data_IF_174518993588
#
_entry.id   IF_174518993588
#
_cell.length_a   1.000
_cell.length_b   1.000
_cell.length_c   1.000
_cell.angle_alpha   90.00
_cell.angle_beta   90.00
_cell.angle_gamma   90.00
#
_symmetry.space_group_name_H-M   'P 1'
#
loop_
_entity.id
_entity.type
_entity.pdbx_description
1 polymer ?
#
# COMPACT_ATOMS: atom_id res chain seq x y z
N UNK A 1 5.01 -44.30 7.45
CA UNK A 1 4.09 -44.46 6.39
C UNK A 1 4.38 -44.30 4.89
N UNK A 2 4.20 -45.05 4.25
CA UNK A 2 4.80 -45.15 2.57
C UNK A 2 3.49 -44.00 1.85
N UNK A 3 3.90 -43.03 0.96
CA UNK A 3 3.75 -41.91 0.34
C UNK A 3 3.11 -42.39 -0.53
N UNK A 4 1.62 -42.38 -0.39
CA UNK A 4 0.67 -42.70 -2.02
C UNK A 4 1.00 -41.76 -3.16
N UNK A 5 1.68 -42.69 -4.05
CA UNK A 5 1.65 -42.02 -5.58
C UNK A 5 0.36 -42.06 -6.07
N UNK A 6 -0.48 -40.63 -6.54
CA UNK A 6 -1.73 -40.77 -7.32
C UNK A 6 -0.69 -40.34 -8.81
N UNK A 7 -1.11 -42.06 -9.27
CA UNK A 7 -0.84 -41.83 -10.48
C UNK A 7 -1.86 -41.62 -11.54
N UNK A 8 -1.55 -41.38 -12.82
CA UNK A 8 -2.17 -40.92 -13.66
C UNK A 8 -3.36 -41.81 -14.17
N UNK A 9 -4.87 -41.52 -13.89
CA UNK A 9 -5.80 -42.57 -13.99
C UNK A 9 -6.54 -42.71 -12.69
N UNK A 10 -5.87 -42.61 -11.21
CA UNK A 10 -6.16 -42.81 -10.25
C UNK A 10 -6.83 -41.64 -9.15
N UNK A 11 -7.26 -40.54 -10.05
CA UNK A 11 -8.29 -39.29 -9.31
C UNK A 11 -9.66 -39.51 -10.01
N UNK A 12 -10.78 -39.57 -8.61
CA UNK A 12 -11.82 -39.72 -9.46
C UNK A 12 -12.44 -38.10 -9.33
N UNK A 13 -13.51 -37.61 -10.79
CA UNK A 13 -13.56 -36.10 -10.79
C UNK A 13 -15.00 -36.04 -10.33
N UNK A 14 -15.19 -35.13 -9.04
CA UNK A 14 -14.80 -34.45 -8.46
C UNK A 14 -12.98 -34.83 -7.31
N UNK A 15 -12.23 -33.73 -7.20
CA UNK A 15 -11.46 -34.70 -6.56
C UNK A 15 -11.89 -33.90 -4.97
N UNK A 16 -12.29 -34.44 -3.80
CA UNK A 16 -12.60 -33.66 -2.86
C UNK A 16 -11.95 -34.50 -1.45
N UNK A 17 -11.46 -33.01 -1.06
CA UNK A 17 -10.81 -32.45 0.22
C UNK A 17 -11.01 -32.69 1.53
N UNK A 18 -11.03 -33.29 2.93
CA UNK A 18 -11.78 -33.52 3.50
C UNK A 18 -13.10 -34.12 3.74
N UNK A 19 -13.78 -34.13 5.06
CA UNK A 19 -15.05 -35.04 5.21
C UNK A 19 -15.93 -34.34 6.01
N UNK A 20 -15.99 -32.82 5.88
CA UNK A 20 -17.24 -32.46 6.47
C UNK A 20 -16.88 -31.80 7.64
N UNK A 21 -16.30 -32.83 8.19
CA UNK A 21 -15.21 -31.76 9.86
C UNK A 21 -15.10 -30.31 10.10
N UNK A 22 -15.30 -30.11 11.37
CA UNK A 22 -14.32 -28.23 11.38
C UNK A 22 -12.96 -28.54 11.43
N UNK A 23 -12.26 -28.62 10.14
CA UNK A 23 -11.19 -28.20 10.38
C UNK A 23 -10.15 -28.47 9.41
N UNK A 24 -8.98 -27.76 9.11
CA UNK A 24 -8.80 -27.14 7.92
C UNK A 24 -7.97 -28.48 7.13
N UNK A 25 -8.38 -28.36 5.30
CA UNK A 25 -7.88 -28.99 4.59
C UNK A 25 -7.05 -28.13 3.31
N UNK A 26 -6.02 -28.66 3.12
CA UNK A 26 -4.87 -27.88 2.13
C UNK A 26 -4.25 -28.80 1.89
N UNK A 27 -3.42 -28.00 0.72
CA UNK A 27 -2.51 -28.93 -0.36
C UNK A 27 -1.20 -27.86 -0.46
N UNK A 28 -0.52 -28.82 0.38
CA UNK A 28 0.86 -27.85 0.31
C UNK A 28 1.82 -28.55 -0.54
N UNK A 29 2.08 -27.44 -1.35
CA UNK A 29 3.62 -27.17 -2.22
C UNK A 29 5.19 -27.11 -1.43
N UNK A 30 5.40 -28.83 -0.87
CA UNK A 30 6.53 -28.88 -0.44
C UNK A 30 7.59 -28.58 -1.08
N UNK A 31 8.58 -27.53 -1.27
CA UNK A 31 9.93 -26.97 -2.12
C UNK A 31 10.75 -26.64 -0.93
N UNK A 32 12.14 -26.81 -1.45
CA UNK A 32 13.52 -26.98 -0.81
C UNK A 32 13.81 -25.45 -0.32
N UNK A 33 13.17 -24.51 -0.61
CA UNK A 33 13.40 -23.30 0.23
C UNK A 33 12.36 -22.62 0.87
N UNK A 34 11.37 -22.81 0.02
CA UNK A 34 10.10 -22.19 0.57
C UNK A 34 9.01 -23.04 0.20
N UNK A 35 8.11 -23.85 1.72
CA UNK A 35 6.72 -23.95 0.83
C UNK A 35 5.75 -22.97 0.40
N UNK A 36 4.57 -23.50 -0.16
CA UNK A 36 2.98 -23.04 -0.42
C UNK A 36 2.33 -23.81 -0.23
N UNK A 37 1.02 -23.00 0.11
CA UNK A 37 -0.39 -24.16 0.41
C UNK A 37 -1.37 -24.00 -0.19
N UNK A 38 -2.71 -24.18 -0.53
CA UNK A 38 -3.90 -23.57 -0.50
C UNK A 38 -4.93 -24.77 0.29
N UNK A 39 -5.82 -23.97 0.56
CA UNK A 39 -6.74 -24.30 1.36
C UNK A 39 -7.79 -24.02 1.96
N UNK A 40 -8.83 -24.91 2.55
CA UNK A 40 -9.86 -24.24 3.15
C UNK A 40 -8.98 -23.95 4.91
N UNK A 41 -9.50 -22.41 5.33
CA UNK A 41 -9.27 -22.48 6.75
C UNK A 41 -10.81 -22.57 7.30
N UNK A 42 -10.99 -23.53 8.52
CA UNK A 42 -12.52 -23.89 8.61
C UNK A 42 -12.10 -22.77 10.02
N UNK A 43 -12.05 -22.30 10.78
CA UNK A 43 -11.82 -21.19 11.54
C UNK A 43 -12.18 -19.76 11.07
N UNK A 44 -11.87 -19.68 10.08
CA UNK A 44 -12.38 -18.58 9.03
C UNK A 44 -13.20 -18.62 7.56
N UNK A 45 -14.01 -19.72 7.37
CA UNK A 45 -14.33 -20.28 6.35
C UNK A 45 -14.17 -20.02 4.92
N UNK A 46 -12.72 -19.59 5.19
CA UNK A 46 -11.91 -18.73 3.94
C UNK A 46 -11.04 -20.03 3.00
N UNK A 47 -11.45 -19.98 1.82
CA UNK A 47 -10.06 -20.04 1.31
C UNK A 47 -8.71 -19.49 0.83
N UNK A 48 -7.91 -20.05 1.25
CA UNK A 48 -6.61 -19.45 1.24
C UNK A 48 -5.78 -19.92 0.41
N UNK A 49 -4.60 -18.75 -0.14
CA UNK A 49 -3.51 -19.66 -0.66
C UNK A 49 -2.48 -18.53 0.14
N UNK A 50 -1.39 -19.21 0.64
CA UNK A 50 -0.06 -18.74 1.59
C UNK A 50 1.19 -19.08 1.22
N UNK A 51 1.92 -18.56 2.03
CA UNK A 51 3.60 -19.00 2.32
C UNK A 51 3.55 -20.39 3.37
N UNK A 52 4.58 -21.13 3.57
CA UNK A 52 4.42 -22.27 4.43
C UNK A 52 3.83 -22.79 4.49
N UNK A 53 3.30 -23.83 5.17
CA UNK A 53 2.74 -25.17 5.23
C UNK A 53 1.29 -25.30 6.37
N UNK A 54 1.21 -24.44 7.07
CA UNK A 54 -0.24 -24.17 7.76
C UNK A 54 -0.92 -23.05 7.16
N UNK A 55 -2.37 -23.47 7.07
CA UNK A 55 -3.01 -22.09 7.08
C UNK A 55 -3.01 -21.13 8.15
N UNK A 56 -4.03 -19.81 7.51
CA UNK A 56 -3.98 -18.60 8.37
C UNK A 56 -2.83 -17.77 8.90
N UNK A 57 -1.58 -18.20 8.38
CA UNK A 57 -0.41 -17.61 9.40
C UNK A 57 0.20 -16.58 8.12
N UNK A 58 0.32 -16.66 7.20
CA UNK A 58 1.10 -15.72 5.71
C UNK A 58 0.23 -15.76 4.20
N UNK A 59 -1.00 -15.67 4.82
CA UNK A 59 -2.22 -15.99 3.76
C UNK A 59 -1.82 -14.88 2.64
N UNK A 60 -1.73 -14.69 1.39
CA UNK A 60 -1.33 -13.67 -0.25
C UNK A 60 -2.63 -13.47 -0.59
N UNK A 61 -3.79 -14.58 -0.85
CA UNK A 61 -4.92 -14.46 -0.97
C UNK A 61 -6.14 -14.86 0.03
N UNK A 62 -6.86 -14.60 0.13
CA UNK A 62 -7.88 -15.12 0.73
C UNK A 62 -9.29 -14.59 0.44
N UNK A 63 -10.18 -15.92 0.15
CA UNK A 63 -11.48 -15.80 -0.28
C UNK A 63 -12.11 -16.29 0.85
N UNK A 64 -13.38 -15.24 0.88
CA UNK A 64 -13.87 -15.15 2.63
C UNK A 64 -15.39 -16.22 2.19
N UNK A 65 -16.28 -16.66 3.15
CA UNK A 65 -17.46 -17.22 3.31
C UNK A 65 -18.67 -16.49 2.20
N UNK A 66 -18.29 -14.89 1.96
CA UNK A 66 -19.18 -14.15 0.82
C UNK A 66 -18.53 -14.20 -0.41
N UNK A 67 -17.79 -14.52 -0.61
CA UNK A 67 -17.02 -14.41 -2.06
C UNK A 67 -15.78 -13.32 -2.12
N UNK A 68 -15.89 -12.77 -1.58
CA UNK A 68 -14.74 -11.53 -1.62
C UNK A 68 -12.93 -12.06 -1.07
N UNK A 69 -12.24 -11.18 -2.40
CA UNK A 69 -11.58 -11.64 -2.64
C UNK A 69 -10.35 -10.09 -1.81
N UNK A 70 -9.48 -10.73 -0.77
CA UNK A 70 -8.28 -9.88 -0.35
C UNK A 70 -6.96 -10.17 -0.32
N UNK A 71 -6.22 -9.75 -0.55
CA UNK A 71 -4.59 -9.60 -0.58
C UNK A 71 -3.84 -8.91 0.70
N UNK A 72 -4.01 -9.71 1.68
CA UNK A 72 -3.67 -9.07 3.06
C UNK A 72 -2.43 -8.26 3.38
N UNK A 73 -1.32 -9.18 2.16
CA UNK A 73 -0.11 -8.67 2.58
C UNK A 73 0.44 -7.66 1.27
N UNK A 74 -0.53 -7.47 0.66
CA UNK A 74 -0.40 -6.26 -0.73
C UNK A 74 -0.22 -4.58 -0.18
N UNK A 75 1.26 -4.27 -0.23
CA UNK A 75 1.92 -2.98 0.41
C UNK A 75 0.44 -1.84 -0.20
N UNK A 76 0.26 -1.44 0.85
CA UNK A 76 -0.69 -0.19 0.85
C UNK A 76 -0.46 0.65 2.13
N UNK A 77 -0.54 2.07 1.94
CA UNK A 77 -0.54 2.75 3.02
C UNK A 77 -1.82 4.08 2.90
N UNK A 78 -2.06 4.93 3.41
CA UNK A 78 -2.61 6.10 4.07
C UNK A 78 -2.19 7.30 5.35
N UNK A 79 -1.71 7.89 5.00
CA UNK A 79 -1.36 8.95 5.35
C UNK A 79 -1.97 10.14 5.54
N UNK A 80 -1.80 11.15 6.68
CA UNK A 80 -2.84 12.39 7.04
C UNK A 80 -1.41 13.14 7.75
N UNK A 81 -1.81 14.64 8.03
CA UNK A 81 -0.95 15.02 8.48
C UNK A 81 -1.46 14.95 10.03
N UNK A 82 -0.93 15.24 11.11
CA UNK A 82 -1.34 14.70 12.51
C UNK A 82 -1.80 16.33 13.10
N UNK A 83 -1.50 16.93 12.49
CA UNK A 83 -2.48 18.53 13.53
C UNK A 83 -2.40 19.72 12.51
N UNK A 84 -2.77 20.60 12.52
CA UNK A 84 -3.30 21.80 11.55
C UNK A 84 -1.93 23.37 11.87
N UNK A 85 -0.48 22.77 11.75
CA UNK A 85 0.18 23.38 12.33
C UNK A 85 0.74 23.74 10.95
N UNK A 86 1.14 24.58 10.57
CA UNK A 86 1.91 25.08 9.20
C UNK A 86 3.62 24.38 9.11
N UNK A 87 3.66 23.59 8.12
CA UNK A 87 4.65 22.91 8.74
C UNK A 87 5.76 22.95 7.23
N UNK A 88 6.93 22.61 6.93
CA UNK A 88 7.49 22.14 5.91
C UNK A 88 6.70 21.50 4.13
N UNK A 89 7.48 21.32 3.11
CA UNK A 89 6.29 21.13 2.14
C UNK A 89 7.38 21.85 1.05
N UNK A 90 8.60 22.89 1.33
CA UNK A 90 9.47 22.73 0.63
C UNK A 90 10.16 21.68 -0.31
N UNK A 91 11.21 21.98 -1.04
CA UNK A 91 11.91 21.26 -1.76
C UNK A 91 13.20 20.50 -0.62
N UNK A 92 13.46 21.59 0.67
CA UNK A 92 14.45 20.94 1.99
C UNK A 92 13.58 19.77 2.70
N UNK A 93 12.32 20.40 2.64
CA UNK A 93 11.98 19.01 3.49
C UNK A 93 10.06 18.83 3.12
N UNK A 94 9.97 17.69 2.88
CA UNK A 94 8.50 17.17 2.13
C UNK A 94 7.25 17.67 2.99
N UNK A 95 5.95 17.20 2.82
CA UNK A 95 4.91 17.35 3.51
C UNK A 95 5.22 16.32 4.77
N UNK A 96 4.72 16.82 6.09
CA UNK A 96 4.50 15.78 7.11
C UNK A 96 2.84 15.07 7.19
N UNK A 97 3.15 13.90 6.79
CA UNK A 97 2.11 13.05 7.03
C UNK A 97 2.19 12.02 7.52
N UNK A 98 2.41 12.82 9.12
CA UNK A 98 2.23 12.19 10.82
C UNK A 98 1.44 10.64 11.12
N UNK A 99 0.14 11.16 10.94
CA UNK A 99 -0.75 10.37 11.06
C UNK A 99 -0.75 9.21 10.07
N UNK A 100 -0.43 7.90 10.52
CA UNK A 100 -0.46 6.63 9.65
C UNK A 100 -1.45 6.13 10.17
N UNK A 101 -2.69 6.04 8.92
CA UNK A 101 -4.12 4.98 8.99
C UNK A 101 -4.26 3.92 8.43
N UNK A 102 -3.44 4.05 7.58
CA UNK A 102 -3.14 2.41 6.80
C UNK A 102 -1.66 2.30 6.85
N UNK A 103 -0.91 1.08 7.06
CA UNK A 103 0.65 1.16 6.31
C UNK A 103 0.74 -0.43 6.59
N UNK A 104 0.20 -1.43 5.26
CA UNK A 104 0.46 -2.54 5.17
C UNK A 104 1.72 -2.71 4.64
N UNK A 105 2.69 -3.85 5.47
CA UNK A 105 4.18 -4.03 5.48
C UNK A 105 4.78 -3.10 6.34
N UNK A 106 4.30 -1.85 6.40
CA UNK A 106 5.30 -1.08 7.49
C UNK A 106 6.27 -0.20 5.89
N UNK A 107 5.68 0.05 4.63
CA UNK A 107 6.67 0.62 3.95
C UNK A 107 6.43 2.13 3.75
N UNK A 108 5.63 2.73 4.75
CA UNK A 108 5.26 4.30 4.99
C UNK A 108 6.16 4.37 5.83
N UNK A 109 7.26 5.75 6.26
CA UNK A 109 7.85 5.66 7.01
C UNK A 109 7.46 7.57 7.62
N UNK A 110 7.47 7.53 8.81
CA UNK A 110 7.35 8.49 9.74
C UNK A 110 8.48 9.38 10.33
N UNK A 111 9.65 8.09 10.22
CA UNK A 111 10.58 8.66 11.27
C UNK A 111 11.95 8.28 11.22
N UNK A 112 13.27 9.03 11.20
CA UNK A 112 14.64 8.32 10.87
C UNK A 112 15.78 9.54 11.00
N UNK A 113 16.76 9.29 10.93
CA UNK A 113 17.25 10.17 10.50
C UNK A 113 17.90 11.05 9.34
N UNK A 114 17.46 11.97 8.74
CA UNK A 114 16.93 12.52 7.36
C UNK A 114 15.95 11.70 6.86
N UNK A 115 15.07 11.27 7.57
CA UNK A 115 13.94 10.39 6.62
C UNK A 115 12.92 11.59 7.03
N UNK A 116 12.40 12.09 6.09
CA UNK A 116 10.92 12.35 5.79
C UNK A 116 9.88 11.21 5.73
N UNK A 117 8.36 11.68 5.92
CA UNK A 117 7.13 11.01 5.64
C UNK A 117 7.63 10.69 4.64
N UNK A 118 7.17 9.26 3.69
CA UNK A 118 7.67 8.73 2.41
C UNK A 118 7.68 7.32 2.34
N UNK A 119 6.87 6.98 1.21
CA UNK A 119 6.87 5.27 0.95
C UNK A 119 8.06 4.74 0.56
N UNK A 120 8.48 3.81 0.82
CA UNK A 120 9.65 3.26 0.69
C UNK A 120 8.88 1.46 -0.42
N UNK A 121 9.73 1.38 -1.81
CA UNK A 121 9.30 0.35 -3.10
C UNK A 121 9.62 -0.89 -1.97
N UNK A 122 9.12 -1.84 -1.38
CA UNK A 122 9.47 -3.35 -0.76
C UNK A 122 9.86 -4.28 -2.25
N UNK A 123 9.85 -3.53 -3.68
CA UNK A 123 9.91 -5.17 -4.39
C UNK A 123 10.02 -3.89 -5.71
N UNK A 124 10.88 -4.34 -6.95
CA UNK A 124 10.69 -3.69 -8.14
C UNK A 124 9.28 -4.26 -8.98
N UNK A 125 8.22 -2.64 -8.90
CA UNK A 125 6.92 -3.07 -8.83
C UNK A 125 6.21 -1.73 -9.92
N UNK A 126 5.12 -1.75 -10.13
CA UNK A 126 3.88 -0.71 -10.46
C UNK A 126 3.11 -0.09 -9.41
N UNK A 127 3.40 1.10 -9.19
CA UNK A 127 2.50 1.53 -8.03
C UNK A 127 1.63 2.59 -8.48
N UNK A 128 0.62 2.91 -7.56
CA UNK A 128 -0.52 4.08 -7.45
C UNK A 128 0.08 5.12 -6.46
N UNK A 129 0.06 6.06 -7.01
CA UNK A 129 0.19 6.99 -5.69
C UNK A 129 -0.78 8.40 -5.82
N UNK A 130 -1.62 8.63 -4.91
CA UNK A 130 -2.17 9.75 -5.18
C UNK A 130 -2.46 10.46 -3.40
N UNK A 131 -2.66 11.70 -3.91
CA UNK A 131 -1.75 13.18 -2.57
C UNK A 131 -3.06 14.35 -2.82
N UNK A 132 -3.29 14.57 -1.79
CA UNK A 132 -4.48 16.21 -1.83
C UNK A 132 -3.55 16.66 -0.76
N UNK A 133 -2.63 17.65 -0.78
CA UNK A 133 -1.63 18.61 -0.16
C UNK A 133 -2.83 20.06 0.08
N UNK A 134 -3.90 20.03 1.00
CA UNK A 134 -4.26 21.25 1.25
C UNK A 134 -3.37 22.56 1.42
N UNK A 135 -4.41 23.91 0.76
CA UNK A 135 -3.59 24.82 0.98
C UNK A 135 -4.03 25.71 1.67
N UNK A 136 -2.95 27.04 2.21
CA UNK A 136 -3.81 28.33 2.82
C UNK A 136 -2.97 29.15 1.92
N UNK A 137 -4.46 30.09 1.40
CA UNK A 137 -4.42 31.06 0.93
C UNK A 137 -2.96 31.83 0.89
N UNK A 138 -2.19 32.48 0.15
CA UNK A 138 -1.11 33.79 -0.50
C UNK A 138 -1.30 34.12 -2.03
N UNK A 139 -0.65 35.38 -1.94
CA UNK A 139 -0.91 35.69 -2.93
C UNK A 139 0.11 35.11 -4.00
N UNK A 140 0.53 34.06 -4.34
CA UNK A 140 1.90 33.09 -4.89
C UNK A 140 1.30 31.96 -5.65
N UNK A 141 1.86 31.85 -6.62
CA UNK A 141 1.82 30.88 -6.93
C UNK A 141 2.33 29.43 -6.57
N UNK A 142 1.53 28.26 -6.66
CA UNK A 142 2.15 26.76 -6.07
C UNK A 142 2.07 25.97 -6.84
N UNK A 143 2.88 25.19 -6.86
CA UNK A 143 2.92 23.83 -7.42
C UNK A 143 2.97 22.29 -5.80
N UNK A 144 2.39 21.23 -6.23
CA UNK A 144 3.24 20.21 -5.41
C UNK A 144 3.43 19.09 -6.71
N UNK A 145 4.49 18.07 -6.21
CA UNK A 145 5.26 17.68 -6.55
C UNK A 145 5.61 15.94 -6.12
N UNK A 146 5.58 15.11 -6.59
CA UNK A 146 6.18 13.69 -6.33
C UNK A 146 7.28 13.58 -6.54
N UNK A 147 8.05 13.32 -5.80
CA UNK A 147 9.50 13.19 -5.77
C UNK A 147 10.02 11.18 -5.95
N UNK A 148 11.09 11.16 -6.33
CA UNK A 148 11.31 10.12 -6.78
C UNK A 148 13.00 10.48 -5.87
N UNK A 149 13.20 9.63 -5.19
CA UNK A 149 14.87 9.45 -4.11
C UNK A 149 15.14 11.14 -4.39
N UNK A 150 14.05 12.06 -3.57
CA UNK A 150 14.50 13.27 -3.56
C UNK A 150 14.66 14.11 -4.85
N UNK A 151 14.82 13.23 -5.89
CA UNK A 151 14.32 14.14 -7.40
C UNK A 151 13.08 14.33 -7.87
N UNK A 152 12.39 15.67 -8.28
CA UNK A 152 11.17 15.87 -8.90
C UNK A 152 11.23 15.37 -9.75
N UNK A 153 10.08 13.79 -9.82
CA UNK A 153 9.52 13.40 -10.87
C UNK A 153 7.99 13.85 -11.70
N UNK A 154 7.11 14.22 -11.44
CA UNK A 154 6.21 14.80 -11.66
C UNK A 154 5.50 15.66 -10.81
N UNK A 155 4.88 16.91 -11.80
CA UNK A 155 4.09 18.09 -10.92
C UNK A 155 2.71 17.43 -10.98
N UNK A 156 1.80 17.49 -9.37
CA UNK A 156 0.87 16.50 -9.92
C UNK A 156 -0.33 17.76 -9.35
N UNK A 157 0.02 18.96 -9.13
CA UNK A 157 -1.19 20.23 -9.17
C UNK A 157 -0.35 21.46 -9.01
N UNK A 158 -0.92 22.32 -9.80
CA UNK A 158 -0.24 23.88 -10.20
C UNK A 158 -1.95 24.97 -9.55
N UNK A 159 -1.61 25.37 -9.02
CA UNK A 159 -2.13 26.85 -8.68
C UNK A 159 -1.61 27.96 -9.45
N UNK A 160 -2.17 28.53 -10.28
CA UNK A 160 -1.92 30.28 -10.39
C UNK A 160 -2.89 31.09 -9.96
N UNK A 161 -2.24 32.18 -9.43
CA UNK A 161 -3.37 33.00 -8.83
C UNK A 161 -3.71 34.13 -9.69
N UNK A 162 -5.50 34.19 -9.59
CA UNK A 162 -5.84 35.49 -9.99
C UNK A 162 -6.38 36.37 -9.40
N UNK A 163 -6.64 35.84 -8.42
CA UNK A 163 -7.35 36.65 -7.07
C UNK A 163 -7.40 36.40 -5.67
N UNK A 164 -7.74 36.73 -4.35
CA UNK A 164 -7.92 36.51 -2.89
C UNK A 164 -8.74 34.92 -3.30
N UNK A 165 -8.34 34.00 -3.14
CA UNK A 165 -9.46 32.35 -2.93
C UNK A 165 -8.95 32.28 -1.47
N UNK A 166 -9.85 31.66 -0.91
CA UNK A 166 -9.52 31.53 0.70
C UNK A 166 -8.31 29.74 0.57
N UNK A 167 -9.33 29.03 0.31
CA UNK A 167 -8.45 27.83 0.06
C UNK A 167 -8.63 27.26 -1.32
N UNK A 168 -7.71 26.45 -1.54
CA UNK A 168 -7.58 25.55 -2.38
C UNK A 168 -7.20 23.91 -2.36
N UNK A 169 -8.06 22.95 -2.72
CA UNK A 169 -7.43 21.59 -2.55
C UNK A 169 -7.38 21.36 -4.07
N UNK A 170 -6.39 20.40 -4.44
CA UNK A 170 -5.92 19.86 -5.68
C UNK A 170 -5.56 18.32 -4.89
N UNK A 171 -6.39 17.46 -5.88
CA UNK A 171 -5.67 15.91 -5.66
C UNK A 171 -4.97 15.48 -7.46
N UNK A 172 -3.67 14.89 -7.03
CA UNK A 172 -3.05 14.48 -7.75
C UNK A 172 -2.90 13.05 -7.86
N UNK A 173 -3.09 12.19 -9.13
CA UNK A 173 -2.53 10.71 -8.77
C UNK A 173 -1.64 10.67 -9.80
N UNK A 174 -0.74 9.28 -9.94
CA UNK A 174 0.22 9.15 -10.58
C UNK A 174 0.80 7.08 -10.60
N UNK A 175 0.85 6.73 -11.70
CA UNK A 175 0.93 5.30 -11.65
C UNK A 175 2.86 5.10 -12.30
N UNK A 176 3.74 5.08 -11.34
CA UNK A 176 4.81 4.76 -11.73
C UNK A 176 5.83 3.48 -11.43
N UNK A 177 6.50 3.21 -12.36
CA UNK A 177 7.36 2.48 -11.94
C UNK A 177 8.60 2.44 -11.04
N UNK A 178 8.96 1.51 -9.69
CA UNK A 178 9.66 1.74 -8.81
C UNK A 178 10.55 0.72 -8.79
N UNK A 179 11.95 1.16 -8.65
CA UNK A 179 12.99 -0.23 -8.53
C UNK A 179 12.65 -0.60 -6.32
N UNK A 180 13.07 -1.65 -6.06
CA UNK A 180 13.16 -2.42 -4.79
C UNK A 180 13.95 -1.15 -4.36
N UNK A 181 13.65 -0.88 -3.04
CA UNK A 181 14.14 0.69 -1.97
C UNK A 181 13.92 1.76 -2.77
N UNK A 182 13.51 2.15 -3.92
CA UNK A 182 13.37 3.69 -4.49
C UNK A 182 11.79 4.43 -3.42
N UNK A 183 12.59 5.37 -2.85
CA UNK A 183 11.26 5.83 -2.03
C UNK A 183 10.64 7.02 -2.70
N UNK A 184 9.56 7.87 -2.46
CA UNK A 184 8.71 8.32 -2.99
C UNK A 184 8.20 9.55 -1.90
N UNK A 185 8.29 10.59 -2.17
CA UNK A 185 7.49 11.69 -1.16
C UNK A 185 6.59 12.95 -2.26
N UNK A 186 5.89 13.87 -1.24
CA UNK A 186 5.32 14.93 -1.99
C UNK A 186 5.77 16.56 -1.99
N UNK A 187 6.59 16.79 -2.23
CA UNK A 187 6.98 18.29 -2.20
C UNK A 187 5.98 19.26 -2.16
N UNK A 188 6.19 20.63 -2.15
CA UNK A 188 6.02 22.04 -2.76
C UNK A 188 6.69 22.84 -2.91
N UNK A 189 6.63 23.64 -3.78
CA UNK A 189 7.59 25.03 -4.05
C UNK A 189 7.09 26.34 -2.95
N UNK A 190 6.63 26.13 -2.10
CA UNK A 190 6.07 27.17 -1.17
C UNK A 190 5.25 26.76 0.04
N UNK A 191 6.05 27.10 1.15
CA UNK A 191 5.50 27.55 2.77
C UNK A 191 4.68 28.92 3.25
N UNK A 192 3.84 28.99 3.29
CA UNK A 192 2.79 27.65 3.70
C UNK A 192 2.13 27.24 3.22
N UNK A 193 1.79 26.01 3.38
CA UNK A 193 0.42 25.33 3.56
C UNK A 193 -0.58 24.79 4.38
N UNK A 194 -1.93 24.84 4.51
CA UNK A 194 -2.82 24.11 5.56
C UNK A 194 -2.97 22.78 5.52
N UNK A 195 -2.68 22.50 6.82
CA UNK A 195 -2.25 20.94 7.19
C UNK A 195 -3.53 20.50 8.10
N UNK A 196 -4.88 20.45 7.42
CA UNK A 196 -5.83 20.44 8.16
C UNK A 196 -5.99 18.56 7.58
N UNK A 197 -6.16 17.54 8.25
CA UNK A 197 -6.15 16.01 8.27
C UNK A 197 -7.67 16.36 7.50
N UNK A 198 -8.03 16.67 7.30
CA UNK A 198 -9.46 16.20 6.56
C UNK A 198 -9.34 17.05 5.20
N UNK A 199 -8.88 17.40 4.91
CA UNK A 199 -8.22 18.18 3.43
C UNK A 199 -6.98 17.71 2.93
N UNK A 200 -6.07 16.88 3.59
CA UNK A 200 -4.67 16.76 3.15
C UNK A 200 -4.71 14.84 3.41
N UNK A 201 -4.24 14.14 2.58
CA UNK A 201 -3.64 13.26 2.81
C UNK A 201 -2.51 12.69 1.49
N UNK A 202 -2.05 11.36 2.07
CA UNK A 202 -0.63 11.04 0.80
C UNK A 202 -1.26 9.23 1.24
N UNK A 203 -1.36 8.53 -0.38
CA UNK A 203 -1.85 7.48 0.04
C UNK A 203 -0.92 6.37 -1.46
N UNK A 204 -0.28 5.23 -1.56
CA UNK A 204 -0.41 4.84 -2.17
C UNK A 204 -1.13 2.94 -2.15
N UNK A 205 -0.27 2.45 -3.31
CA UNK A 205 -0.97 0.75 -3.18
C UNK A 205 -0.14 -0.10 -4.36
N UNK A 206 0.69 -1.21 -4.08
CA UNK A 206 1.09 -1.73 -4.87
C UNK A 206 -0.36 -2.51 -6.56
N UNK A 207 -0.14 -1.93 -7.47
CA UNK A 207 -0.50 -2.82 -8.56
C UNK A 207 -0.04 -3.83 -9.20
N UNK A 208 0.72 -4.34 -8.98
CA UNK A 208 1.39 -5.67 -9.53
C UNK A 208 2.54 -5.59 -10.29
#
# INVERSE_FOLDING_TARGET
>A
MGLTKVRGGGVDNPLTLGGGSASDNSIVFDGNAQDFHIGLDDSTDSLTMGLGSSLGTTSHIVTDSSGRVEKPLQPYFLAKPSSSSSGDGNTANPFKFQNVIHNVGNHFVTSGTGAHERFVAPITARYIFSTAPGYLQTSTNFNFRLRINGSNFAELGRFIQGSAASHCLFTGSIIIQLSANDYVDIINNYTPYHLNATYNFFCGYLLG
#
